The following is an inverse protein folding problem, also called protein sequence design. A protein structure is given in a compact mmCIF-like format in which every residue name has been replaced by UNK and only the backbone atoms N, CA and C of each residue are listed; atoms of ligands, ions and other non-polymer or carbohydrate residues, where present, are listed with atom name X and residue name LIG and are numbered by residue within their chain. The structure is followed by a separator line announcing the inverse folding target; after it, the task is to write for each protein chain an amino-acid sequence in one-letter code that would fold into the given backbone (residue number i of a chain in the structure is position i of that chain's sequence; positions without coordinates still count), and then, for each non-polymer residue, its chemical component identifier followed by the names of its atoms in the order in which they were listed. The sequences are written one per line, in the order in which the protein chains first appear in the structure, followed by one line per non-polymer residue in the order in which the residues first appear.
data_IF_874573444038
#
_entry.id   IF_874573444038
#
_cell.length_a   1.000
_cell.length_b   1.000
_cell.length_c   1.000
_cell.angle_alpha   90.00
_cell.angle_beta   90.00
_cell.angle_gamma   90.00
#
_symmetry.space_group_name_H-M   'P 1'
#
loop_
_entity.id
_entity.type
_entity.pdbx_description
1 polymer ?
#
# COMPACT_ATOMS: atom_id res chain seq x y z
N UNK A 1 -7.35 -2.09 8.69
CA UNK A 1 -6.11 -3.51 9.06
C UNK A 1 -4.69 -2.76 9.25
N UNK A 2 -3.76 -2.99 9.91
CA UNK A 2 -2.32 -2.68 10.15
C UNK A 2 -1.67 -3.79 9.27
N UNK A 3 -0.82 -3.25 8.65
CA UNK A 3 0.25 -4.05 7.82
C UNK A 3 1.63 -2.80 7.88
N UNK A 4 2.86 -4.11 8.23
CA UNK A 4 4.42 -3.74 8.71
C UNK A 4 5.09 -3.67 6.69
N UNK A 5 5.14 -3.35 6.48
CA UNK A 5 6.35 -3.16 5.33
C UNK A 5 7.57 -3.57 5.89
N UNK A 6 8.15 -4.58 5.53
CA UNK A 6 9.14 -5.12 6.07
C UNK A 6 10.83 -4.55 5.56
N UNK A 7 10.63 -4.09 3.88
CA UNK A 7 11.47 -3.19 3.71
C UNK A 7 11.12 -1.50 2.63
N UNK A 8 11.76 -1.37 2.41
CA UNK A 8 11.49 -0.17 1.62
C UNK A 8 11.30 -0.15 -0.01
N UNK A 9 9.31 -0.09 -0.21
CA UNK A 9 9.37 -0.65 -1.52
C UNK A 9 8.99 0.66 -2.25
N UNK A 10 8.89 0.29 -3.43
CA UNK A 10 9.02 1.44 -4.56
C UNK A 10 7.31 1.09 -4.66
N UNK A 11 5.87 1.68 -4.48
CA UNK A 11 4.76 1.41 -5.10
C UNK A 11 4.12 2.65 -5.95
N UNK A 12 2.94 1.96 -6.79
CA UNK A 12 2.50 2.39 -7.57
C UNK A 12 1.19 3.57 -6.70
N UNK A 13 1.24 4.91 -7.00
CA UNK A 13 0.49 5.29 -6.19
C UNK A 13 -0.64 6.45 -6.95
N UNK A 14 -1.60 6.75 -6.57
CA UNK A 14 -2.70 7.59 -7.20
C UNK A 14 -2.26 8.64 -6.71
N UNK A 15 -2.03 10.08 -6.88
CA UNK A 15 -2.07 11.58 -6.43
C UNK A 15 -3.60 11.79 -7.10
N UNK A 16 -4.48 12.47 -5.74
CA UNK A 16 -5.58 12.47 -6.26
C UNK A 16 -5.84 13.88 -6.78
N UNK A 17 -4.88 14.40 -8.17
CA UNK A 17 -4.75 15.52 -8.57
C UNK A 17 -4.23 14.98 -10.19
N UNK A 18 -3.61 14.17 -10.31
CA UNK A 18 -2.30 13.77 -11.19
C UNK A 18 -3.13 12.73 -11.72
N UNK A 19 -3.13 12.59 -13.52
CA UNK A 19 -3.98 11.71 -14.34
C UNK A 19 -2.38 10.27 -14.58
N UNK A 20 -1.00 10.60 -14.22
CA UNK A 20 -0.19 9.72 -14.00
C UNK A 20 -0.44 9.07 -12.66
N UNK A 21 0.09 7.53 -12.79
CA UNK A 21 0.57 7.07 -11.31
C UNK A 21 1.84 7.14 -11.12
N UNK A 22 2.42 8.03 -9.99
CA UNK A 22 3.70 8.07 -9.77
C UNK A 22 3.65 7.10 -8.62
N UNK A 23 5.03 6.95 -8.80
CA UNK A 23 5.70 5.72 -7.72
C UNK A 23 6.35 6.53 -6.64
N UNK A 24 5.80 6.04 -5.72
CA UNK A 24 6.44 6.52 -4.53
C UNK A 24 7.31 5.43 -3.51
N UNK A 25 8.01 6.03 -2.84
CA UNK A 25 8.88 4.60 -2.12
C UNK A 25 8.02 4.91 -0.39
N UNK A 26 7.52 3.90 -0.26
CA UNK A 26 7.15 3.37 1.41
C UNK A 26 8.15 3.24 1.65
N UNK A 27 8.80 3.55 2.95
CA UNK A 27 10.16 3.01 4.16
C UNK A 27 9.50 2.22 4.44
N UNK A 28 10.35 1.53 5.18
CA UNK A 28 10.05 0.29 5.94
C UNK A 28 9.25 0.82 7.34
N UNK A 29 8.46 0.58 7.74
CA UNK A 29 7.23 1.00 9.18
C UNK A 29 5.94 0.42 8.41
N UNK A 30 5.14 0.72 9.94
CA UNK A 30 3.56 0.56 10.39
C UNK A 30 3.25 1.37 9.61
N UNK A 31 2.23 0.83 8.66
CA UNK A 31 0.91 1.86 7.85
C UNK A 31 -0.24 0.94 7.84
N UNK A 32 -1.48 1.98 7.74
CA UNK A 32 -2.73 2.06 7.64
C UNK A 32 -3.34 1.47 5.83
N UNK A 33 -3.73 0.21 5.99
CA UNK A 33 -4.17 -0.10 5.08
C UNK A 33 -6.11 -0.23 5.42
N UNK A 34 -6.38 0.28 4.69
CA UNK A 34 -7.80 0.30 3.96
C UNK A 34 -8.41 -0.39 2.66
N UNK A 35 -9.56 -1.34 3.02
CA UNK A 35 -10.14 -1.96 2.06
C UNK A 35 -11.27 -1.01 1.27
N UNK A 36 -11.05 -0.43 0.10
CA UNK A 36 -11.63 0.25 -0.85
C UNK A 36 -13.26 -0.87 -1.16
N UNK A 37 -14.53 0.08 -1.27
CA UNK A 37 -15.59 -0.76 -2.00
C UNK A 37 -15.41 -1.19 -2.89
N UNK A 38 -14.38 -1.15 -3.78
CA UNK A 38 -14.10 -1.52 -5.07
C UNK A 38 -13.15 -2.86 -4.85
N UNK A 39 -12.82 -3.52 -3.71
CA UNK A 39 -12.19 -4.59 -3.43
C UNK A 39 -10.29 -4.03 -3.85
N UNK A 40 -10.19 -3.00 -3.22
CA UNK A 40 -8.81 -2.94 -3.65
C UNK A 40 -8.12 -2.61 -2.13
N UNK A 41 -6.73 -2.58 -2.24
CA UNK A 41 -6.12 -2.09 -0.82
C UNK A 41 -5.79 -0.60 -0.98
N UNK A 42 -5.81 0.37 -0.03
CA UNK A 42 -5.20 1.39 0.04
C UNK A 42 -4.46 1.63 1.07
N UNK A 43 -3.02 2.25 0.73
CA UNK A 43 -2.23 1.85 1.60
C UNK A 43 -1.81 3.72 1.48
N UNK A 44 -1.69 3.75 2.58
CA UNK A 44 -1.23 5.59 3.27
C UNK A 44 -0.31 6.02 3.90
N UNK A 45 0.74 6.42 3.13
CA UNK A 45 1.94 7.04 3.62
C UNK A 45 2.04 8.37 4.07
N UNK A 46 1.44 9.13 3.56
CA UNK A 46 1.08 10.33 4.44
C UNK A 46 -0.31 10.87 3.81
N UNK A 47 -0.66 12.19 4.37
CA UNK A 47 -2.34 12.76 3.73
C UNK A 47 -2.45 12.68 2.44
N UNK A 48 -1.64 12.52 1.90
CA UNK A 48 -1.40 13.26 0.26
C UNK A 48 -1.09 11.91 -0.54
N UNK A 49 -0.52 11.08 -0.42
CA UNK A 49 0.24 9.63 -0.94
C UNK A 49 -0.74 8.78 -0.46
N UNK A 50 -1.02 7.84 -1.40
CA UNK A 50 -1.86 6.70 -1.28
C UNK A 50 -1.54 5.59 -2.64
N UNK A 51 -0.54 4.59 -2.03
CA UNK A 51 -0.40 3.31 -2.73
C UNK A 51 -2.13 2.84 -3.27
N UNK A 52 -2.37 2.02 -4.26
CA UNK A 52 -3.87 1.59 -4.24
C UNK A 52 -3.30 0.02 -5.31
N UNK A 53 -3.82 -0.73 -4.92
CA UNK A 53 -3.34 -2.05 -5.37
C UNK A 53 -4.56 -3.10 -4.84
N UNK A 54 -4.64 -4.33 -5.98
CA UNK A 54 -5.71 -5.21 -5.93
C UNK A 54 -5.42 -6.50 -4.29
N UNK A 55 -6.33 -7.25 -4.06
CA UNK A 55 -5.87 -7.87 -3.21
C UNK A 55 -5.02 -9.39 -3.54
N UNK A 56 -4.61 -9.43 -5.18
CA UNK A 56 -3.52 -10.50 -5.33
C UNK A 56 -2.48 -9.85 -5.37
N UNK A 57 -1.93 -8.31 -6.12
CA UNK A 57 -0.88 -7.93 -5.68
C UNK A 57 -0.80 -7.70 -3.95
N UNK A 58 -1.51 -7.65 -3.14
CA UNK A 58 -1.18 -7.29 -1.76
C UNK A 58 -0.73 -8.60 -1.53
N UNK A 59 -1.81 -10.08 -1.63
CA UNK A 59 -1.95 -11.28 -1.37
C UNK A 59 -0.24 -11.72 -1.83
N UNK A 60 0.75 -10.92 -3.10
CA UNK A 60 2.20 -11.53 -3.61
C UNK A 60 3.21 -10.94 -2.64
N UNK A 61 2.56 -9.46 -2.19
CA UNK A 61 3.47 -8.91 -1.57
C UNK A 61 3.96 -9.56 0.12
N UNK A 62 3.06 -10.08 0.55
CA UNK A 62 2.59 -10.71 1.50
C UNK A 62 3.29 -11.75 1.82
N UNK A 63 3.43 -12.77 0.36
CA UNK A 63 3.78 -14.22 -0.11
C UNK A 63 5.44 -14.06 -0.01
N UNK A 64 6.17 -12.95 -0.33
CA UNK A 64 7.21 -12.62 -0.67
C UNK A 64 7.80 -11.84 0.66
N UNK A 65 6.91 -11.83 1.71
CA UNK A 65 7.74 -11.26 3.14
C UNK A 65 7.46 -9.78 3.15
N UNK A 66 7.08 -8.91 1.92
CA UNK A 66 7.45 -7.64 1.87
C UNK A 66 6.75 -6.79 2.80
N UNK A 67 5.21 -7.32 2.90
CA UNK A 67 4.18 -7.06 3.54
C UNK A 67 3.94 -7.93 4.71
N UNK A 68 3.52 -6.88 5.92
CA UNK A 68 3.33 -8.53 7.20
C UNK A 68 1.59 -7.74 7.70
N UNK A 69 0.58 -8.44 7.72
CA UNK A 69 -0.70 -8.23 8.78
C UNK A 69 -0.25 -8.20 10.39
N UNK A 70 -0.59 -6.68 10.69
CA UNK A 70 -0.21 -6.92 12.44
C UNK A 70 -1.20 -6.90 13.06
N UNK A 71 -2.52 -6.60 12.35
CA UNK A 71 -4.06 -6.21 13.32
C UNK A 71 -4.82 -6.62 12.34
N UNK A 72 -5.65 -7.46 12.76
CA UNK A 72 -7.01 -7.93 11.70
C UNK A 72 -8.59 -7.40 12.30
#
# INVERSE_FOLDING_TARGET
MRIKITKNLVLHTQIQEMTSVPEALFPEGEYLANLTPEGKIELMNTKKIKARFSFSQFREKVSLGEFVVVES
#
